data_IF_377183475656
#
_entry.id   IF_377183475656
#
_cell.length_a   1.000
_cell.length_b   1.000
_cell.length_c   1.000
_cell.angle_alpha   90.00
_cell.angle_beta   90.00
_cell.angle_gamma   90.00
#
_symmetry.space_group_name_H-M   'P 1'
#
loop_
_entity.id
_entity.type
_entity.pdbx_description
1 polymer ?
#
# COMPACT_ATOMS: atom_id res chain seq x y z
N UNK A 1 29.44 -41.64 -2.84
CA UNK A 1 29.14 -40.02 -1.70
C UNK A 1 28.49 -38.86 -2.03
N UNK A 2 28.38 -38.91 -3.39
CA UNK A 2 28.19 -37.73 -4.37
C UNK A 2 26.43 -37.62 -4.67
N UNK A 3 26.01 -39.08 -4.25
CA UNK A 3 24.45 -38.57 -4.69
C UNK A 3 23.72 -39.01 -3.91
N UNK A 4 24.12 -38.96 -2.80
CA UNK A 4 23.65 -38.59 -1.54
C UNK A 4 23.98 -37.09 -0.87
N UNK A 5 24.86 -36.38 -0.95
CA UNK A 5 24.91 -35.09 -1.30
C UNK A 5 24.16 -34.39 -1.77
N UNK A 6 23.58 -34.79 -3.19
CA UNK A 6 22.37 -34.40 -4.36
C UNK A 6 21.69 -34.30 -3.72
N UNK A 7 20.92 -35.46 -3.41
CA UNK A 7 19.37 -35.70 -2.62
C UNK A 7 19.56 -34.53 -1.56
N UNK A 8 20.41 -34.43 -0.37
CA UNK A 8 20.80 -33.47 0.46
C UNK A 8 20.32 -32.32 -0.01
N UNK A 9 21.06 -31.61 -1.22
CA UNK A 9 21.07 -30.38 -2.16
C UNK A 9 19.70 -30.08 -2.12
N UNK A 10 19.33 -31.07 -3.09
CA UNK A 10 17.41 -30.89 -3.35
C UNK A 10 16.38 -30.73 -2.11
N UNK A 11 17.29 -31.29 -0.93
CA UNK A 11 15.95 -31.48 -0.26
C UNK A 11 16.07 -29.79 0.78
N UNK A 12 16.90 -29.57 0.80
CA UNK A 12 17.73 -28.03 0.75
C UNK A 12 16.41 -26.63 0.34
N UNK A 13 16.80 -26.93 -1.07
CA UNK A 13 16.47 -26.36 -2.29
C UNK A 13 14.65 -26.67 -2.17
N UNK A 14 14.31 -27.53 -1.99
CA UNK A 14 12.66 -27.78 -1.67
C UNK A 14 11.81 -26.37 -0.63
N UNK A 15 13.12 -26.58 0.90
CA UNK A 15 12.30 -26.22 1.76
C UNK A 15 12.68 -24.64 1.38
N UNK A 16 13.37 -24.05 0.71
CA UNK A 16 13.68 -22.65 0.50
C UNK A 16 12.79 -21.72 -0.03
N UNK A 17 12.38 -22.59 -1.41
CA UNK A 17 11.36 -22.63 -2.12
C UNK A 17 9.76 -22.46 -1.26
N UNK A 18 10.11 -23.55 -0.56
CA UNK A 18 8.39 -23.56 0.57
C UNK A 18 8.68 -22.38 1.50
N UNK A 19 9.92 -21.21 2.05
CA UNK A 19 10.02 -20.51 2.73
C UNK A 19 9.23 -19.27 2.18
N UNK A 20 9.77 -19.14 0.70
CA UNK A 20 9.38 -18.08 0.02
C UNK A 20 8.17 -18.21 -0.81
N UNK A 21 7.67 -19.45 -0.84
CA UNK A 21 6.02 -19.40 -1.03
C UNK A 21 5.60 -19.06 0.10
N UNK A 22 5.70 -19.46 0.83
CA UNK A 22 4.88 -19.14 2.50
C UNK A 22 4.80 -18.03 2.70
N UNK A 23 6.42 -17.18 2.50
CA UNK A 23 6.26 -15.40 3.19
C UNK A 23 5.68 -14.61 2.03
N UNK A 24 5.43 -15.35 0.56
CA UNK A 24 4.76 -14.44 -0.23
C UNK A 24 3.14 -15.30 -0.34
N UNK A 25 2.53 -15.67 0.32
CA UNK A 25 1.94 -15.79 0.18
C UNK A 25 1.05 -15.80 2.08
N UNK A 26 1.29 -15.56 3.00
CA UNK A 26 1.18 -15.20 4.35
C UNK A 26 1.27 -14.76 4.75
N UNK A 27 2.68 -14.01 3.97
CA UNK A 27 3.07 -12.87 5.32
C UNK A 27 2.74 -11.29 4.44
N UNK A 28 3.25 -11.31 3.02
CA UNK A 28 3.04 -10.15 2.80
C UNK A 28 1.72 -10.10 1.81
N UNK A 29 1.36 -9.07 2.07
CA UNK A 29 -0.18 -8.70 1.14
C UNK A 29 0.17 -8.02 0.28
N UNK A 30 -0.11 -7.93 -1.05
CA UNK A 30 -0.33 -7.15 -2.34
C UNK A 30 -1.26 -6.63 -3.01
N UNK A 31 -1.07 -4.93 -2.91
CA UNK A 31 -2.12 -4.82 -3.80
C UNK A 31 -1.60 -4.26 -5.37
N UNK A 32 -2.39 -4.16 -6.15
CA UNK A 32 -1.64 -3.74 -7.61
C UNK A 32 -3.25 -3.02 -8.49
N UNK A 33 -3.29 -2.27 -8.53
CA UNK A 33 -4.56 -0.93 -8.97
C UNK A 33 -4.16 0.20 -9.57
N UNK A 34 -5.23 0.69 -10.48
CA UNK A 34 -5.36 1.87 -11.12
C UNK A 34 -6.31 2.79 -10.91
N UNK A 35 -5.30 4.31 -10.44
CA UNK A 35 -6.02 5.24 -10.36
C UNK A 35 -6.32 6.50 -11.17
N UNK A 36 -6.93 6.58 -12.20
CA UNK A 36 -6.79 7.41 -13.12
C UNK A 36 -5.74 7.05 -14.12
N UNK A 37 -4.71 7.99 -14.86
CA UNK A 37 -3.69 7.55 -15.33
C UNK A 37 -2.13 6.86 -14.27
N UNK A 38 -2.67 6.68 -13.46
CA UNK A 38 -1.65 5.69 -12.51
C UNK A 38 -1.45 4.59 -11.77
N UNK A 39 -1.10 3.72 -12.31
CA UNK A 39 -0.63 2.36 -11.33
C UNK A 39 -0.12 2.80 -10.51
N UNK A 40 -0.68 1.96 -9.58
CA UNK A 40 -0.51 1.79 -7.52
C UNK A 40 -0.04 0.06 -7.37
N UNK A 41 1.36 0.29 -7.27
CA UNK A 41 1.73 -1.12 -6.19
C UNK A 41 2.09 -0.44 -4.67
N UNK A 42 1.12 -1.85 -3.82
CA UNK A 42 1.55 -1.11 -2.17
C UNK A 42 2.03 -2.91 -1.92
N UNK A 43 3.07 -2.99 -0.87
CA UNK A 43 3.32 -3.99 -0.31
C UNK A 43 3.12 -3.44 0.89
N UNK A 44 2.30 -4.47 1.41
CA UNK A 44 2.55 -4.35 3.50
C UNK A 44 3.27 -5.18 3.75
N UNK A 45 4.47 -5.40 4.89
CA UNK A 45 5.04 -6.09 5.85
C UNK A 45 4.55 -6.56 6.67
N UNK A 46 3.49 -7.77 6.52
CA UNK A 46 3.25 -8.31 7.27
C UNK A 46 3.24 -9.54 8.01
N UNK A 47 3.08 -9.94 9.40
CA UNK A 47 2.54 -11.05 9.64
C UNK A 47 1.30 -11.68 9.82
N UNK A 48 0.64 -12.81 9.04
CA UNK A 48 -0.46 -13.25 9.18
C UNK A 48 -1.39 -13.45 10.39
N UNK A 49 -0.78 -13.26 11.20
CA UNK A 49 -1.40 -13.30 13.11
C UNK A 49 -1.23 -12.34 13.47
N UNK A 50 -0.83 -11.38 13.22
CA UNK A 50 -1.10 -10.09 13.54
C UNK A 50 -2.13 -9.05 13.35
N UNK A 51 -3.18 -8.69 14.35
CA UNK A 51 -4.42 -8.33 13.36
C UNK A 51 -4.78 -7.68 14.98
N UNK A 52 -5.33 -6.41 14.46
CA UNK A 52 -6.34 -5.13 14.93
C UNK A 52 -5.17 -3.93 15.54
N UNK A 53 -4.04 -4.06 16.28
CA UNK A 53 -3.30 -3.11 16.77
C UNK A 53 -2.10 -3.07 16.75
N UNK A 54 -1.26 -3.68 15.28
CA UNK A 54 0.33 -3.57 15.08
C UNK A 54 0.34 -2.82 13.96
N UNK A 55 1.69 -2.16 14.41
CA UNK A 55 1.94 -1.21 13.29
C UNK A 55 2.40 -1.99 12.12
N UNK A 56 1.98 -1.70 10.63
CA UNK A 56 1.92 -2.47 9.39
C UNK A 56 2.92 -1.32 8.82
N UNK A 57 4.40 -1.41 8.41
CA UNK A 57 5.08 -0.74 7.01
C UNK A 57 4.31 -1.22 5.60
N UNK A 58 4.04 0.48 5.12
CA UNK A 58 3.62 0.09 3.44
C UNK A 58 4.51 0.93 2.49
N UNK A 59 4.80 0.08 1.54
CA UNK A 59 6.11 0.29 0.46
C UNK A 59 4.77 0.69 -0.18
N UNK A 60 4.25 1.77 -0.92
CA UNK A 60 3.84 1.73 -2.22
C UNK A 60 4.05 2.46 -2.91
N UNK A 61 4.74 2.21 -4.29
CA UNK A 61 4.56 2.42 -5.55
C UNK A 61 3.88 3.06 -6.39
N UNK A 62 4.04 4.42 -6.89
CA UNK A 62 3.07 5.14 -8.17
C UNK A 62 3.83 5.36 -9.36
N UNK A 63 3.15 4.68 -10.34
CA UNK A 63 3.67 4.33 -11.68
C UNK A 63 2.73 5.59 -12.84
N UNK A 64 3.01 6.25 -13.32
CA UNK A 64 2.67 6.73 -14.61
C UNK A 64 3.35 6.29 -15.91
N UNK A 65 2.61 5.54 -17.06
CA UNK A 65 3.15 5.15 -18.13
C UNK A 65 2.94 6.33 -19.19
N UNK A 66 1.84 6.80 -19.20
CA UNK A 66 1.62 8.47 -19.48
C UNK A 66 2.95 9.65 -19.46
N UNK A 67 3.03 9.68 -18.30
CA UNK A 67 4.67 10.83 -17.50
C UNK A 67 5.64 10.11 -17.42
N UNK A 68 5.64 8.66 -17.60
CA UNK A 68 7.21 8.49 -17.74
C UNK A 68 7.64 8.84 -16.06
N UNK A 69 6.79 8.32 -14.93
CA UNK A 69 7.11 9.31 -13.91
C UNK A 69 6.99 7.86 -13.01
N UNK A 70 7.78 7.75 -11.83
CA UNK A 70 7.79 6.86 -10.85
C UNK A 70 8.44 6.78 -9.51
N UNK A 71 7.04 6.72 -8.65
CA UNK A 71 7.79 7.25 -7.08
C UNK A 71 7.62 6.26 -6.25
N UNK A 72 8.13 5.86 -4.98
CA UNK A 72 8.36 5.08 -3.77
C UNK A 72 8.15 5.97 -2.67
N UNK A 73 7.41 5.41 -1.80
CA UNK A 73 7.20 5.96 -0.36
C UNK A 73 6.34 5.39 0.38
N UNK A 74 6.81 5.60 2.14
CA UNK A 74 6.58 4.44 2.94
C UNK A 74 5.56 4.72 3.47
N UNK A 75 4.74 4.20 4.06
CA UNK A 75 3.42 5.15 5.20
C UNK A 75 3.28 3.48 6.09
N UNK A 76 3.23 4.26 7.43
CA UNK A 76 3.46 3.18 8.39
C UNK A 76 1.41 3.25 8.70
N UNK A 77 1.24 2.60 9.02
CA UNK A 77 -1.13 2.46 9.09
C UNK A 77 -0.92 1.79 10.35
N UNK A 78 -2.20 1.65 11.24
CA UNK A 78 -2.58 0.82 11.45
C UNK A 78 -3.64 0.05 11.32
N UNK A 79 -3.00 -1.57 11.44
CA UNK A 79 -3.41 -2.94 10.74
C UNK A 79 -3.84 -2.44 8.98
N UNK A 80 -4.18 -3.50 8.15
CA UNK A 80 -4.35 -3.14 6.59
C UNK A 80 -5.06 -2.06 6.16
N UNK A 81 -5.40 -0.80 7.00
CA UNK A 81 -6.36 0.25 6.48
C UNK A 81 -5.56 1.10 5.44
N UNK A 82 -6.32 1.34 4.50
CA UNK A 82 -5.57 1.97 3.46
C UNK A 82 -6.57 2.68 2.46
N UNK A 83 -6.76 3.82 2.61
CA UNK A 83 -7.16 4.84 1.58
C UNK A 83 -6.71 5.87 0.34
N UNK A 84 -7.21 5.31 -1.26
CA UNK A 84 -6.57 5.94 -2.24
C UNK A 84 -7.18 6.61 -2.43
N UNK A 85 -7.01 8.19 -2.96
CA UNK A 85 -7.86 9.19 -3.41
C UNK A 85 -6.80 10.30 -4.39
N UNK A 86 -7.41 10.63 -5.19
CA UNK A 86 -7.26 12.27 -6.09
C UNK A 86 -7.56 13.16 -6.15
N UNK A 87 -7.22 14.26 -6.39
CA UNK A 87 -7.53 15.95 -5.99
C UNK A 87 -8.46 15.46 -7.33
N UNK A 88 -9.16 16.70 -7.20
CA UNK A 88 -9.75 17.43 -8.49
C UNK A 88 -9.20 17.63 -10.07
N UNK A 89 -8.05 18.00 -9.74
CA UNK A 89 -6.90 18.07 -10.97
C UNK A 89 -6.13 16.81 -10.98
N UNK A 90 -5.90 15.79 -10.62
CA UNK A 90 -5.93 14.46 -10.68
C UNK A 90 -4.31 14.18 -11.05
N UNK A 91 -3.40 15.76 -10.11
CA UNK A 91 -2.00 16.08 -10.19
C UNK A 91 -1.43 15.52 -8.55
N UNK A 92 -2.52 15.78 -7.61
CA UNK A 92 -1.80 15.08 -6.41
C UNK A 92 -2.81 13.70 -5.79
N UNK A 93 -1.98 12.80 -5.10
CA UNK A 93 -2.40 11.62 -4.92
C UNK A 93 -2.41 11.90 -3.29
N UNK A 94 -3.26 11.25 -2.64
CA UNK A 94 -3.62 10.90 -0.63
C UNK A 94 -3.97 9.60 -0.64
N UNK A 95 -2.43 9.15 0.11
CA UNK A 95 -2.79 7.84 0.56
C UNK A 95 -3.39 7.27 2.21
N UNK A 96 -4.34 7.44 2.61
CA UNK A 96 -4.69 7.80 4.12
C UNK A 96 -4.93 6.37 4.84
N UNK A 97 -4.39 6.29 5.95
CA UNK A 97 -4.89 5.27 6.79
C UNK A 97 -5.25 6.31 8.04
N UNK A 98 -6.75 5.62 8.09
CA UNK A 98 -7.52 7.38 9.23
C UNK A 98 -7.30 6.77 10.30
N UNK A 99 -7.25 7.89 11.09
CA UNK A 99 -6.86 8.78 12.32
C UNK A 99 -5.81 7.86 13.00
N UNK A 100 -4.45 7.46 12.00
CA UNK A 100 -3.23 7.08 11.71
C UNK A 100 -2.50 8.22 11.23
N UNK A 101 -2.39 7.88 10.56
CA UNK A 101 -1.21 8.75 9.16
C UNK A 101 -1.83 8.71 7.46
N UNK A 102 -1.37 9.77 7.27
CA UNK A 102 -2.15 10.22 5.74
C UNK A 102 -0.36 10.53 5.31
N UNK A 103 -0.54 10.38 3.63
CA UNK A 103 0.60 10.93 3.03
C UNK A 103 -0.37 11.27 1.45
N UNK A 104 0.43 12.63 1.32
CA UNK A 104 0.47 13.30 0.23
C UNK A 104 1.42 13.11 -0.67
N UNK A 105 1.05 12.71 -1.79
CA UNK A 105 1.52 12.94 -3.16
C UNK A 105 1.69 13.94 -3.95
N UNK A 106 3.08 14.54 -4.49
CA UNK A 106 2.48 15.46 -5.72
C UNK A 106 2.83 14.21 -6.86
N UNK A 107 1.99 14.06 -7.99
CA UNK A 107 2.47 13.30 -9.07
C UNK A 107 3.19 13.74 -10.27
N UNK A 108 3.28 15.00 -10.38
CA UNK A 108 4.20 15.78 -11.30
C UNK A 108 5.38 15.78 -10.73
N UNK A 109 5.93 15.48 -9.77
CA UNK A 109 6.95 15.51 -9.62
C UNK A 109 7.54 14.26 -8.43
N UNK A 110 6.63 13.33 -8.49
CA UNK A 110 6.66 12.08 -7.11
C UNK A 110 7.47 12.37 -6.13
N UNK A 111 7.03 13.47 -5.38
CA UNK A 111 7.52 13.86 -4.42
C UNK A 111 6.16 13.65 -3.17
N UNK A 112 6.24 13.53 -1.77
CA UNK A 112 6.22 14.14 -0.64
C UNK A 112 5.57 15.48 -0.24
N UNK A 113 4.73 15.90 -0.12
CA UNK A 113 4.15 16.97 0.21
C UNK A 113 4.30 16.94 1.34
N UNK A 114 4.84 17.97 2.20
CA UNK A 114 4.96 18.49 3.95
C UNK A 114 3.87 19.37 3.95
N UNK A 115 2.75 18.58 4.22
CA UNK A 115 1.44 19.27 4.93
C UNK A 115 1.35 19.56 6.79
N UNK A 116 1.34 20.72 7.03
CA UNK A 116 1.45 20.80 8.47
C UNK A 116 0.02 20.24 9.31
N UNK A 117 0.09 19.44 10.43
CA UNK A 117 -0.65 18.76 11.25
C UNK A 117 -1.99 19.55 11.01
N UNK A 118 -2.13 20.74 11.20
CA UNK A 118 -3.22 21.91 12.08
C UNK A 118 -3.97 22.18 10.27
N UNK A 119 -3.34 21.34 9.52
CA UNK A 119 -3.80 21.70 8.03
C UNK A 119 -4.50 20.35 7.43
N UNK A 120 -4.19 19.52 8.05
CA UNK A 120 -4.33 18.08 7.11
C UNK A 120 -5.94 17.75 6.60
N UNK A 121 -7.01 18.15 7.76
CA UNK A 121 -8.35 17.96 7.87
C UNK A 121 -8.74 18.83 6.41
N UNK A 122 -8.22 20.28 6.17
CA UNK A 122 -8.15 20.94 4.89
C UNK A 122 -7.89 20.48 3.60
N UNK A 123 -6.59 19.80 3.85
CA UNK A 123 -6.18 19.10 2.84
C UNK A 123 -6.72 17.66 2.59
N UNK A 124 -7.00 17.36 3.21
CA UNK A 124 -7.89 15.91 3.37
C UNK A 124 -9.14 16.27 2.00
N UNK A 125 -10.46 17.37 2.26
CA UNK A 125 -11.50 17.70 1.84
C UNK A 125 -10.76 17.95 -0.06
N UNK A 126 -9.89 18.04 -0.36
CA UNK A 126 -9.51 18.66 -1.72
C UNK A 126 -9.16 17.38 -2.48
N UNK A 127 -9.31 15.91 -1.74
CA UNK A 127 -9.43 14.91 -2.15
C UNK A 127 -10.86 14.12 -2.55
N UNK A 128 -10.85 13.00 -3.25
CA UNK A 128 -12.01 11.99 -3.51
C UNK A 128 -10.97 10.31 -3.60
N UNK A 129 -11.51 9.69 -2.46
CA UNK A 129 -11.46 8.46 -2.15
C UNK A 129 -11.81 7.53 -3.34
N UNK A 130 -11.36 6.78 -4.08
CA UNK A 130 -11.61 5.69 -5.14
C UNK A 130 -11.79 4.49 -4.75
N UNK A 131 -9.94 3.98 -3.83
CA UNK A 131 -9.93 2.68 -3.27
C UNK A 131 -10.14 2.50 -2.23
N UNK A 132 -10.39 1.37 -1.72
CA UNK A 132 -9.99 1.47 -0.10
C UNK A 132 -9.01 0.05 0.00
N UNK A 133 -8.30 -0.20 0.76
CA UNK A 133 -8.02 -1.93 1.56
C UNK A 133 -9.05 -1.87 2.90
N UNK A 134 -9.66 -2.75 2.63
CA UNK A 134 -11.38 -3.02 4.00
C UNK A 134 -10.15 -4.02 4.82
N UNK A 135 -10.78 -3.90 6.13
CA UNK A 135 -10.51 -4.68 7.57
C UNK A 135 -10.35 -6.38 7.13
N UNK A 136 -10.58 -6.77 6.30
CA UNK A 136 -10.25 -7.73 5.64
C UNK A 136 -9.34 -8.43 4.65
N UNK A 137 -8.93 -6.64 4.84
CA UNK A 137 -7.10 -7.06 3.49
C UNK A 137 -7.52 -6.88 2.20
N UNK A 138 -9.01 -6.78 1.90
CA UNK A 138 -9.52 -6.67 0.39
C UNK A 138 -10.13 -5.49 -0.04
N UNK A 139 -8.78 -5.29 -1.29
CA UNK A 139 -8.79 -4.40 -1.89
C UNK A 139 -9.88 -3.68 -2.74
N UNK A 140 -10.66 -2.65 -2.49
CA UNK A 140 -12.27 -2.49 -3.15
C UNK A 140 -12.10 -1.23 -3.94
N UNK A 141 -12.64 -0.97 -5.23
CA UNK A 141 -13.25 0.19 -5.93
C UNK A 141 -14.67 0.49 -4.88
N UNK A 142 -14.19 1.58 -4.46
CA UNK A 142 -15.95 2.65 -4.13
C UNK A 142 -16.64 3.11 -5.15
N UNK A 143 -17.86 2.37 -5.08
CA UNK A 143 -19.17 2.90 -5.75
C UNK A 143 -19.13 4.44 -5.97
N UNK A 144 -19.45 4.81 -4.64
CA UNK A 144 -19.22 6.44 -4.66
C UNK A 144 -18.21 6.92 -3.81
N UNK A 145 -17.90 7.90 -4.75
CA UNK A 145 -16.54 8.76 -4.47
C UNK A 145 -16.68 9.28 -2.74
N UNK A 146 -15.82 9.39 -1.91
CA UNK A 146 -15.89 10.02 -0.64
C UNK A 146 -14.71 10.61 -0.47
N UNK A 147 -14.96 11.84 0.88
CA UNK A 147 -14.01 12.44 1.21
C UNK A 147 -13.17 11.48 2.21
N UNK A 148 -11.36 11.26 2.38
CA UNK A 148 -10.41 11.08 3.12
C UNK A 148 -11.36 11.06 4.51
N UNK A 149 -11.33 9.71 5.18
CA UNK A 149 -11.89 10.03 6.51
C UNK A 149 -10.68 10.41 7.71
N UNK A 150 -11.35 11.08 8.62
CA UNK A 150 -9.58 11.42 9.98
C UNK A 150 -9.90 10.94 10.90
N UNK A 151 -11.15 9.87 10.71
CA UNK A 151 -11.56 9.04 11.65
C UNK A 151 -11.60 7.41 11.28
N UNK A 152 -11.56 6.41 11.93
CA UNK A 152 -11.40 4.87 11.71
C UNK A 152 -13.19 4.95 12.17
N UNK A 153 -14.32 5.21 12.58
CA UNK A 153 -15.21 4.66 12.71
C UNK A 153 -16.55 5.06 11.58
#
# INVERSE_FOLDING_TARGET
MIKKLKYFFIGILIIIIGLIIYEKFYLTEYYDFEIGEYSVETIADECNSCFLDWYTENTIKIKSEKYQSKGKFQLGTEGPKLEFGLNELKNQMVINCPGHSTLFVDLDNMTELDVDFENIENKLSEFKIYWIVTKQKELKKLDELRIPSNKWE
#
